data_IF_807004599720
#
_entry.id   IF_807004599720
#
_cell.length_a   1.000
_cell.length_b   1.000
_cell.length_c   1.000
_cell.angle_alpha   90.00
_cell.angle_beta   90.00
_cell.angle_gamma   90.00
#
_symmetry.space_group_name_H-M   'P 1'
#
loop_
_entity.id
_entity.type
_entity.pdbx_description
1 polymer ?
#
# COMPACT_ATOMS: atom_id res chain seq x y z
N UNK A 1 -25.64 19.16 3.37
CA UNK A 1 -24.89 18.69 3.84
C UNK A 1 -24.89 17.67 5.38
N UNK A 2 -25.06 16.49 4.87
CA UNK A 2 -25.32 15.77 5.74
C UNK A 2 -24.15 14.99 6.79
N UNK A 3 -23.76 15.78 7.64
CA UNK A 3 -22.60 16.23 8.82
C UNK A 3 -22.92 14.82 9.14
N UNK A 4 -23.41 14.55 10.21
CA UNK A 4 -23.73 12.97 10.52
C UNK A 4 -23.38 12.08 9.95
N UNK A 5 -23.73 11.87 8.32
CA UNK A 5 -23.61 11.16 7.94
C UNK A 5 -22.01 11.05 7.36
N UNK A 6 -21.36 12.21 6.81
CA UNK A 6 -20.12 12.06 7.30
C UNK A 6 -19.71 11.92 8.11
N UNK A 7 -19.48 12.02 9.35
CA UNK A 7 -18.82 11.72 10.35
C UNK A 7 -19.27 10.01 10.80
N UNK A 8 -20.13 9.27 10.12
CA UNK A 8 -20.08 8.09 10.47
C UNK A 8 -19.77 7.42 9.36
N UNK A 9 -19.46 7.77 8.17
CA UNK A 9 -18.91 7.56 7.20
C UNK A 9 -16.63 7.43 7.56
N UNK A 10 -16.88 8.42 8.27
CA UNK A 10 -15.37 9.00 8.43
C UNK A 10 -14.86 7.64 9.42
N UNK A 11 -16.04 7.25 10.64
CA UNK A 11 -15.75 6.34 11.93
C UNK A 11 -15.47 5.13 11.22
N UNK A 12 -16.65 4.27 10.44
CA UNK A 12 -17.05 3.50 9.79
C UNK A 12 -15.04 3.38 9.03
N UNK A 13 -15.00 3.71 8.34
CA UNK A 13 -13.44 4.10 7.74
C UNK A 13 -12.56 4.09 8.44
N UNK A 14 -12.23 4.68 9.64
CA UNK A 14 -11.18 4.34 10.53
C UNK A 14 -11.33 3.04 11.05
N UNK A 15 -12.45 2.49 11.40
CA UNK A 15 -12.81 1.19 12.32
C UNK A 15 -12.72 0.00 11.34
N UNK A 16 -12.80 -0.07 9.84
CA UNK A 16 -12.57 -0.84 8.96
C UNK A 16 -11.41 -0.79 8.23
N UNK A 17 -10.41 0.00 8.75
CA UNK A 17 -8.51 0.32 8.33
C UNK A 17 -7.98 -0.21 9.91
N UNK A 18 -8.29 -0.59 10.64
CA UNK A 18 -7.84 -1.25 11.91
C UNK A 18 -8.20 -2.92 11.92
N UNK A 19 -9.50 -3.02 11.31
CA UNK A 19 -9.95 -4.51 11.28
C UNK A 19 -8.42 -5.60 10.67
N UNK A 20 -7.97 -5.26 9.51
CA UNK A 20 -7.14 -6.24 9.34
C UNK A 20 -6.56 -6.91 9.77
N UNK A 21 -6.04 -6.07 10.98
CA UNK A 21 -4.86 -7.13 11.87
C UNK A 21 -6.12 -8.01 12.75
N UNK A 22 -7.01 -7.61 13.46
CA UNK A 22 -8.17 -8.58 13.87
C UNK A 22 -8.82 -9.22 12.71
N UNK A 23 -9.07 -9.14 11.58
CA UNK A 23 -9.40 -10.32 10.48
C UNK A 23 -8.31 -11.11 10.14
N UNK A 24 -7.38 -11.11 9.80
CA UNK A 24 -5.91 -11.64 10.29
C UNK A 24 -6.30 -12.60 11.39
N UNK A 25 -6.08 -12.37 12.68
CA UNK A 25 -6.25 -13.44 13.92
C UNK A 25 -7.68 -14.23 13.49
N UNK A 26 -8.34 -13.88 13.14
CA UNK A 26 -10.34 -14.41 13.36
C UNK A 26 -10.28 -15.44 12.20
N UNK A 27 -9.32 -14.98 10.73
CA UNK A 27 -9.45 -15.83 9.34
C UNK A 27 -8.49 -17.07 9.98
N UNK A 28 -7.36 -16.82 10.86
CA UNK A 28 -7.01 -18.35 11.91
C UNK A 28 -7.29 -19.06 12.47
N UNK A 29 -7.93 -18.07 13.41
CA UNK A 29 -9.42 -18.85 14.37
C UNK A 29 -10.66 -19.72 13.64
N UNK A 30 -10.91 -18.80 12.65
CA UNK A 30 -12.04 -19.85 11.81
C UNK A 30 -11.71 -20.53 11.34
N UNK A 31 -10.33 -21.30 10.47
CA UNK A 31 -9.90 -22.00 9.77
C UNK A 31 -9.65 -23.25 10.57
N UNK A 32 -8.93 -22.97 11.85
CA UNK A 32 -8.90 -23.47 13.20
C UNK A 32 -9.98 -23.92 13.63
N UNK A 33 -10.74 -23.56 13.53
CA UNK A 33 -12.12 -24.04 14.05
C UNK A 33 -12.71 -24.79 13.22
N UNK A 34 -12.64 -24.37 12.01
CA UNK A 34 -13.31 -25.64 11.07
C UNK A 34 -12.75 -26.82 10.59
N UNK A 35 -11.09 -26.86 10.94
CA UNK A 35 -10.39 -28.12 10.93
C UNK A 35 -10.62 -28.66 12.53
N UNK A 36 -11.05 -28.26 13.52
CA UNK A 36 -11.40 -28.96 14.64
C UNK A 36 -13.29 -29.63 14.45
N UNK A 37 -13.92 -28.70 13.47
CA UNK A 37 -15.55 -29.08 13.57
C UNK A 37 -15.55 -29.84 11.99
N UNK A 38 -14.49 -30.30 11.40
CA UNK A 38 -14.47 -31.41 10.40
C UNK A 38 -14.31 -32.88 10.70
N UNK A 39 -15.75 -33.81 10.71
CA UNK A 39 -15.48 -35.24 11.44
C UNK A 39 -15.03 -36.31 10.32
N UNK A 40 -13.57 -36.02 10.42
CA UNK A 40 -12.70 -36.91 9.45
C UNK A 40 -12.84 -39.01 10.05
N UNK A 41 -14.37 -38.67 10.36
CA UNK A 41 -14.42 -40.33 10.76
C UNK A 41 -15.64 -40.84 10.93
N UNK A 42 -16.47 -39.98 10.06
CA UNK A 42 -17.69 -40.72 9.25
C UNK A 42 -17.75 -40.95 7.84
N UNK A 43 -17.16 -40.96 7.05
CA UNK A 43 -17.35 -41.31 5.74
C UNK A 43 -16.38 -42.77 5.49
N UNK A 44 -15.73 -43.21 6.27
CA UNK A 44 -14.94 -44.36 5.78
C UNK A 44 -15.65 -45.31 5.41
N UNK A 45 -17.01 -46.02 6.03
CA UNK A 45 -17.59 -47.23 6.07
C UNK A 45 -18.67 -47.45 4.69
N UNK A 46 -18.90 -46.16 3.96
CA UNK A 46 -20.24 -46.07 2.93
C UNK A 46 -19.45 -46.19 1.26
N UNK A 47 -18.31 -46.32 1.28
CA UNK A 47 -17.74 -46.41 0.23
C UNK A 47 -17.34 -47.76 -0.78
N UNK A 48 -17.97 -49.20 -0.08
CA UNK A 48 -17.27 -50.43 -0.34
C UNK A 48 -18.56 -50.74 -1.52
N UNK A 49 -18.62 -50.01 -2.82
CA UNK A 49 -19.72 -50.76 -3.70
C UNK A 49 -19.50 -49.47 -4.66
N UNK A 50 -19.28 -49.40 -6.38
CA UNK A 50 -19.38 -49.32 -7.52
C UNK A 50 -18.24 -48.27 -7.65
N UNK A 51 -17.43 -49.31 -8.57
CA UNK A 51 -16.73 -48.64 -9.62
C UNK A 51 -16.15 -47.30 -10.41
N UNK A 52 -15.21 -47.07 -10.65
CA UNK A 52 -14.87 -46.43 -12.11
C UNK A 52 -15.48 -45.06 -11.88
N UNK A 53 -14.46 -44.12 -11.53
CA UNK A 53 -14.41 -42.74 -12.51
C UNK A 53 -13.06 -41.92 -11.61
N UNK A 54 -11.75 -41.61 -11.94
CA UNK A 54 -11.16 -40.90 -10.88
C UNK A 54 -11.19 -39.01 -10.94
N UNK A 55 -11.72 -38.54 -9.63
CA UNK A 55 -11.69 -37.42 -9.84
C UNK A 55 -10.40 -37.05 -9.12
N UNK A 56 -9.85 -35.95 -9.75
CA UNK A 56 -8.32 -35.30 -9.62
C UNK A 56 -8.95 -34.74 -8.30
N UNK A 57 -7.69 -35.12 -7.43
CA UNK A 57 -7.29 -34.85 -6.35
C UNK A 57 -7.33 -33.41 -5.65
N UNK A 58 -8.61 -32.98 -5.30
CA UNK A 58 -9.01 -31.90 -4.53
C UNK A 58 -7.82 -31.37 -3.39
N UNK A 59 -6.41 -30.58 -4.03
CA UNK A 59 -5.76 -29.72 -3.46
C UNK A 59 -6.03 -28.50 -3.30
N UNK A 60 -6.94 -28.03 -1.93
CA UNK A 60 -8.18 -26.72 -2.02
C UNK A 60 -7.46 -26.43 -0.46
N UNK A 61 -6.60 -27.37 0.30
CA UNK A 61 -6.96 -27.04 1.79
C UNK A 61 -5.94 -26.64 2.38
N UNK A 62 -4.34 -26.52 1.61
CA UNK A 62 -3.05 -26.49 2.65
C UNK A 62 -2.32 -24.84 1.73
N UNK A 63 -3.62 -23.97 1.39
CA UNK A 63 -3.05 -22.54 0.49
C UNK A 63 -3.32 -21.29 1.82
N UNK A 64 -4.23 -21.71 2.64
CA UNK A 64 -5.01 -20.19 3.82
C UNK A 64 -3.58 -19.81 4.74
N UNK A 65 -2.93 -21.11 5.29
CA UNK A 65 -2.29 -20.58 6.30
C UNK A 65 -0.58 -20.20 6.40
N UNK A 66 -0.61 -20.89 4.78
CA UNK A 66 0.71 -20.39 4.26
C UNK A 66 0.84 -18.71 4.26
N UNK A 67 -0.43 -18.01 3.46
CA UNK A 67 -0.90 -16.57 3.31
C UNK A 67 -0.46 -15.85 4.42
N UNK A 68 -0.62 -15.82 5.66
CA UNK A 68 -1.04 -15.67 6.88
C UNK A 68 1.15 -15.50 7.59
N UNK A 69 1.40 -16.32 7.57
CA UNK A 69 2.89 -16.78 7.89
C UNK A 69 3.23 -16.06 6.80
N UNK A 70 3.26 -15.88 5.54
CA UNK A 70 3.84 -14.96 4.42
C UNK A 70 3.92 -13.97 4.45
N UNK A 71 2.63 -12.72 4.76
CA UNK A 71 2.36 -11.73 4.89
C UNK A 71 3.16 -11.12 6.55
N UNK A 72 3.08 -11.96 7.48
CA UNK A 72 4.12 -11.84 8.51
C UNK A 72 5.46 -11.87 7.73
N UNK A 73 6.00 -12.82 7.53
CA UNK A 73 7.52 -12.96 6.90
C UNK A 73 7.49 -11.64 5.79
N UNK A 74 6.58 -11.21 5.00
CA UNK A 74 7.02 -9.67 4.33
C UNK A 74 7.20 -8.78 4.99
N UNK A 75 6.20 -8.73 5.96
CA UNK A 75 6.34 -7.85 7.09
C UNK A 75 7.35 -7.43 7.51
N UNK A 76 7.70 -8.37 8.44
CA UNK A 76 9.26 -8.40 8.99
C UNK A 76 10.16 -8.77 8.26
N UNK A 77 10.19 -9.01 6.86
CA UNK A 77 11.71 -8.70 6.00
C UNK A 77 11.95 -7.72 5.41
N UNK A 78 10.69 -7.39 4.85
CA UNK A 78 10.84 -5.43 4.44
C UNK A 78 10.72 -4.79 5.25
N UNK A 79 10.26 -4.98 6.75
CA UNK A 79 9.88 -3.86 7.55
C UNK A 79 11.70 -4.03 9.14
N UNK A 80 11.76 -5.61 8.59
CA UNK A 80 13.19 -6.16 9.41
C UNK A 80 14.80 -5.09 8.49
N UNK A 81 14.63 -5.83 7.29
CA UNK A 81 15.48 -5.31 6.32
C UNK A 81 15.84 -3.87 6.18
N UNK A 82 14.77 -3.01 6.05
CA UNK A 82 14.44 -1.78 5.84
C UNK A 82 15.27 -1.36 7.29
N UNK A 83 14.35 -1.63 8.41
CA UNK A 83 14.97 -0.86 9.70
C UNK A 83 16.38 -1.27 10.00
N UNK A 84 16.86 -2.62 9.81
CA UNK A 84 18.62 -3.10 9.93
C UNK A 84 19.42 -1.90 9.00
N UNK A 85 18.66 -2.25 8.05
CA UNK A 85 19.91 -1.03 6.77
C UNK A 85 19.80 0.27 7.47
N UNK A 86 19.07 1.18 7.89
CA UNK A 86 18.42 2.23 8.50
C UNK A 86 19.78 2.40 9.66
N UNK A 87 19.36 1.65 10.49
CA UNK A 87 20.15 1.59 11.54
C UNK A 87 21.65 1.10 11.39
N UNK A 88 22.08 0.26 10.47
CA UNK A 88 23.52 0.07 10.17
C UNK A 88 23.90 1.26 9.41
N UNK A 89 23.33 2.07 8.47
CA UNK A 89 23.52 3.36 8.10
C UNK A 89 23.86 4.41 8.97
N UNK A 90 22.98 4.74 10.14
CA UNK A 90 23.03 6.02 10.38
C UNK A 90 23.89 5.99 12.00
N UNK A 91 23.82 4.54 12.50
CA UNK A 91 24.82 4.36 13.26
C UNK A 91 26.20 3.25 13.32
N UNK A 92 25.97 2.71 12.21
CA UNK A 92 27.23 2.12 11.50
C UNK A 92 27.81 2.88 10.88
N UNK A 93 27.59 2.87 9.59
CA UNK A 93 28.27 3.45 8.26
C UNK A 93 28.55 4.90 8.50
N UNK A 94 27.50 5.99 8.94
CA UNK A 94 27.73 7.49 9.00
C UNK A 94 29.08 7.55 10.44
N UNK A 95 28.73 7.01 11.85
CA UNK A 95 29.76 7.80 12.53
C UNK A 95 31.20 6.77 12.16
N UNK A 96 31.25 5.88 11.41
CA UNK A 96 32.93 4.81 11.44
C UNK A 96 33.50 5.84 10.06
N UNK A 97 32.71 6.78 9.10
CA UNK A 97 33.00 7.27 7.86
C UNK A 97 33.33 8.64 8.67
N UNK A 98 32.48 9.26 10.07
CA UNK A 98 32.84 10.77 10.06
C UNK A 98 34.31 10.05 11.09
N UNK A 99 34.35 9.21 12.04
CA UNK A 99 35.72 8.81 12.76
C UNK A 99 36.61 8.75 11.89
N UNK A 100 36.48 8.14 10.46
CA UNK A 100 37.19 8.13 9.89
C UNK A 100 38.56 9.01 9.00
N UNK A 101 37.02 10.17 8.75
CA UNK A 101 37.80 11.49 8.67
C UNK A 101 38.11 12.13 9.24
N UNK A 102 38.35 11.82 10.46
CA UNK A 102 38.76 12.10 12.09
C UNK A 102 40.10 11.85 11.98
N UNK A 103 40.79 10.84 11.75
CA UNK A 103 41.44 10.62 11.41
C UNK A 103 42.82 10.92 10.51
N UNK A 104 41.80 10.93 9.48
CA UNK A 104 42.85 11.46 8.22
C UNK A 104 43.04 12.82 7.90
N UNK A 105 41.85 13.58 8.39
CA UNK A 105 41.74 14.79 8.58
C UNK A 105 42.45 15.44 9.93
N UNK A 106 42.63 14.96 11.33
CA UNK A 106 42.95 15.61 12.88
C UNK A 106 43.73 16.46 12.48
N UNK A 107 44.47 16.67 11.70
CA UNK A 107 45.61 17.70 11.98
C UNK A 107 44.96 18.88 11.10
N UNK A 108 43.89 18.93 10.31
CA UNK A 108 42.82 20.05 9.84
C UNK A 108 41.98 20.05 10.37
N UNK A 109 41.18 20.74 11.53
CA UNK A 109 40.04 20.09 12.24
C UNK A 109 38.54 21.11 11.10
N UNK A 110 39.17 21.89 10.47
CA UNK A 110 38.41 22.66 9.48
C UNK A 110 37.63 21.88 8.09
N UNK A 111 38.98 21.28 7.43
CA UNK A 111 38.95 20.22 6.47
C UNK A 111 37.77 19.39 6.61
N UNK A 112 37.75 18.38 7.70
CA UNK A 112 37.26 17.07 7.93
C UNK A 112 35.95 17.82 8.25
N UNK A 113 35.71 18.81 8.98
CA UNK A 113 34.11 19.64 9.33
C UNK A 113 33.57 19.83 7.64
N UNK A 114 34.19 20.61 7.02
CA UNK A 114 34.02 21.07 5.73
C UNK A 114 33.47 19.63 4.38
N UNK A 115 34.62 18.56 4.78
CA UNK A 115 34.33 17.10 3.77
C UNK A 115 32.76 16.20 4.64
N UNK A 116 33.20 16.43 6.23
CA UNK A 116 31.74 15.76 6.31
C UNK A 116 30.30 16.36 5.99
N UNK A 117 29.85 17.83 5.70
CA UNK A 117 29.25 18.93 5.65
C UNK A 117 28.36 17.94 4.24
N UNK A 118 29.11 18.32 3.45
CA UNK A 118 28.62 17.63 2.29
C UNK A 118 28.73 16.04 1.90
N UNK A 119 29.76 15.69 2.69
CA UNK A 119 29.73 14.04 2.53
C UNK A 119 28.39 13.33 3.36
N UNK A 120 27.91 14.04 4.16
CA UNK A 120 26.75 13.62 4.92
C UNK A 120 25.40 13.28 4.37
N UNK A 121 24.72 14.35 3.52
CA UNK A 121 24.00 14.53 2.71
C UNK A 121 23.83 13.85 1.72
N UNK A 122 24.94 13.77 0.85
CA UNK A 122 25.32 13.52 -0.44
C UNK A 122 25.28 11.50 -0.32
N UNK A 123 26.21 10.99 0.74
CA UNK A 123 25.19 9.58 1.45
C UNK A 123 23.92 9.33 1.73
N UNK A 124 23.20 10.23 2.34
CA UNK A 124 21.70 9.87 2.98
C UNK A 124 21.36 9.95 1.68
N UNK A 125 21.44 11.29 0.87
CA UNK A 125 20.40 11.07 -0.80
C UNK A 125 20.15 9.90 -1.60
N UNK A 126 22.02 9.51 -1.62
CA UNK A 126 22.12 8.50 -2.51
C UNK A 126 21.63 7.10 -1.48
N UNK A 127 21.93 7.13 -0.48
CA UNK A 127 21.32 5.93 0.33
C UNK A 127 19.48 5.74 -0.04
N UNK A 128 19.08 6.69 0.43
CA UNK A 128 17.80 6.90 0.50
C UNK A 128 16.52 6.34 -1.10
N UNK A 129 17.36 6.86 -2.00
CA UNK A 129 16.97 6.82 -3.46
C UNK A 129 17.63 5.89 -3.98
N UNK A 130 18.54 5.57 -3.87
CA UNK A 130 19.12 3.52 -4.18
C UNK A 130 18.86 2.47 -3.75
N UNK A 131 19.00 2.72 -2.50
CA UNK A 131 18.40 1.48 -1.34
C UNK A 131 16.94 0.99 -1.18
N UNK A 132 16.45 2.47 -0.33
CA UNK A 132 15.22 2.72 0.60
C UNK A 132 14.16 2.76 -0.39
N UNK A 133 14.03 3.64 -1.84
CA UNK A 133 13.43 3.73 -2.26
C UNK A 133 13.02 2.83 -3.16
N UNK A 134 13.68 1.83 -3.83
CA UNK A 134 13.67 0.36 -4.59
C UNK A 134 13.33 -0.16 -4.28
N UNK A 135 13.90 -0.70 -2.51
CA UNK A 135 13.12 -1.87 -1.10
C UNK A 135 11.68 -1.13 -1.09
N UNK A 136 11.25 -0.04 -1.29
CA UNK A 136 9.52 0.77 -0.64
C UNK A 136 8.93 0.22 -1.89
N UNK A 137 9.23 0.62 -3.47
CA UNK A 137 9.32 0.18 -4.62
C UNK A 137 8.62 -1.56 -4.89
N UNK A 138 9.86 -2.57 -4.95
CA UNK A 138 10.01 -3.81 -4.43
C UNK A 138 9.10 -4.43 -3.75
N UNK A 139 8.93 -3.93 -2.13
CA UNK A 139 7.58 -4.31 -1.07
C UNK A 139 6.49 -3.94 -1.73
N UNK A 140 6.49 -3.20 -2.42
CA UNK A 140 4.67 -2.94 -3.31
C UNK A 140 4.52 -3.77 -4.12
N UNK A 141 5.71 -4.01 -5.34
CA UNK A 141 5.61 -4.76 -5.89
C UNK A 141 5.28 -6.67 -5.75
N UNK A 142 6.24 -6.74 -5.02
CA UNK A 142 6.45 -7.87 -4.09
C UNK A 142 5.23 -8.11 -3.06
N UNK A 143 4.25 -7.11 -2.13
CA UNK A 143 3.36 -7.17 -1.87
C UNK A 143 2.15 -7.43 -3.15
N UNK A 144 2.21 -6.58 -4.31
CA UNK A 144 1.60 -6.59 -5.82
C UNK A 144 1.19 -8.39 -6.52
N UNK A 145 2.17 -9.02 -6.73
CA UNK A 145 2.38 -10.25 -6.94
C UNK A 145 2.21 -11.72 -5.80
N UNK A 146 2.36 -11.33 -4.54
CA UNK A 146 1.71 -12.35 -3.71
C UNK A 146 0.31 -12.09 -3.48
N UNK A 147 -0.25 -10.73 -3.08
CA UNK A 147 -1.53 -10.48 -2.86
C UNK A 147 -2.84 -10.77 -4.19
N UNK A 148 -2.11 -10.38 -5.40
CA UNK A 148 -3.04 -10.84 -6.43
C UNK A 148 -3.43 -12.22 -6.49
N UNK A 149 -2.48 -13.24 -5.89
CA UNK A 149 -2.92 -14.51 -5.84
C UNK A 149 -4.00 -14.60 -4.78
N UNK A 150 -3.94 -14.23 -3.60
CA UNK A 150 -4.93 -13.49 -2.58
C UNK A 150 -5.84 -12.80 -2.59
N UNK A 151 -6.39 -12.35 -2.93
CA UNK A 151 -6.96 -11.44 -3.51
C UNK A 151 -7.99 -12.04 -4.49
N UNK A 152 -7.26 -13.16 -5.76
CA UNK A 152 -7.98 -13.66 -6.59
C UNK A 152 -8.62 -14.95 -6.02
N UNK A 153 -7.84 -15.92 -4.65
CA UNK A 153 -8.13 -16.65 -3.87
C UNK A 153 -9.81 -16.25 -3.27
N UNK A 154 -9.41 -14.92 -2.28
CA UNK A 154 -10.41 -14.12 -1.57
C UNK A 154 -11.44 -13.79 -2.70
N UNK A 155 -10.91 -13.30 -3.86
CA UNK A 155 -12.38 -13.20 -4.59
C UNK A 155 -13.20 -14.04 -5.26
N UNK A 156 -12.89 -15.10 -5.46
CA UNK A 156 -13.17 -16.22 -5.81
C UNK A 156 -14.10 -16.96 -4.46
N UNK A 157 -13.30 -16.76 -3.30
CA UNK A 157 -14.18 -17.67 -2.47
C UNK A 157 -15.27 -16.42 -1.89
N UNK A 158 -15.58 -15.42 -2.42
CA UNK A 158 -17.22 -14.37 -1.77
C UNK A 158 -18.12 -14.15 -3.61
N UNK A 159 -17.20 -13.94 -4.57
CA UNK A 159 -17.83 -13.22 -5.95
C UNK A 159 -17.68 -13.99 -6.80
N UNK A 160 -16.62 -15.28 -7.02
CA UNK A 160 -16.70 -15.83 -8.33
C UNK A 160 -14.82 -15.36 -9.10
N UNK A 161 -15.11 -15.36 -10.80
CA UNK A 161 -14.17 -15.27 -10.87
C UNK A 161 -13.39 -14.10 -11.34
N UNK A 162 -12.29 -13.45 -10.98
CA UNK A 162 -11.91 -12.54 -11.54
C UNK A 162 -11.69 -11.83 -12.60
N UNK A 163 -12.11 -10.88 -12.88
CA UNK A 163 -12.32 -10.19 -14.51
C UNK A 163 -10.70 -9.96 -14.87
N UNK A 164 -10.33 -10.95 -15.67
CA UNK A 164 -9.10 -10.68 -16.38
C UNK A 164 -9.27 -9.35 -17.06
N UNK A 165 -8.64 -8.48 -17.30
CA UNK A 165 -8.55 -7.22 -18.18
C UNK A 165 -8.27 -7.67 -19.82
N UNK A 166 -8.65 -7.47 -20.35
CA UNK A 166 -8.91 -8.26 -22.04
C UNK A 166 -7.61 -8.28 -22.75
N UNK A 167 -6.52 -7.50 -21.83
CA UNK A 167 -5.53 -7.43 -22.61
C UNK A 167 -3.94 -7.06 -21.52
N UNK A 168 -3.21 -7.59 -21.80
CA UNK A 168 -1.78 -7.10 -21.15
C UNK A 168 -1.34 -5.63 -20.78
N UNK A 169 -1.62 -5.23 -22.11
CA UNK A 169 -0.99 -3.75 -23.05
C UNK A 169 -1.60 -2.97 -21.84
N UNK A 170 -3.19 -3.02 -21.99
CA UNK A 170 -4.07 -2.15 -21.12
C UNK A 170 -4.26 -1.78 -19.65
N UNK A 171 -3.66 -3.20 -18.99
CA UNK A 171 -3.14 -3.40 -17.87
C UNK A 171 -2.10 -3.08 -17.42
N UNK A 172 -0.81 -2.60 -17.90
CA UNK A 172 0.07 -2.73 -17.95
C UNK A 172 0.17 -0.90 -18.53
N UNK A 173 -0.63 -0.34 -19.16
CA UNK A 173 -0.79 1.13 -18.99
C UNK A 173 -1.62 1.69 -17.81
N UNK A 174 -2.64 0.80 -17.28
CA UNK A 174 -3.40 1.08 -15.68
C UNK A 174 -2.41 1.49 -15.41
N UNK A 175 -1.17 0.11 -15.06
CA UNK A 175 -0.20 0.81 -14.01
C UNK A 175 0.51 1.93 -13.75
N UNK A 176 0.93 1.93 -15.09
CA UNK A 176 1.53 3.10 -15.35
C UNK A 176 1.70 4.66 -15.06
N UNK A 177 0.36 4.81 -15.35
CA UNK A 177 -0.96 5.56 -15.35
C UNK A 177 -0.66 5.69 -13.50
N UNK A 178 -1.53 5.35 -13.06
CA UNK A 178 -1.63 5.14 -11.91
C UNK A 178 -0.54 5.63 -10.99
N UNK A 179 0.79 4.82 -11.00
CA UNK A 179 2.29 5.66 -10.37
C UNK A 179 2.72 6.68 -10.53
N UNK A 180 2.30 7.40 -11.99
CA UNK A 180 2.42 8.75 -12.23
C UNK A 180 1.52 9.63 -11.69
N UNK A 181 -0.06 9.16 -11.47
CA UNK A 181 -0.83 10.16 -10.63
C UNK A 181 -0.88 9.86 -9.63
N UNK A 182 -0.05 8.86 -8.55
CA UNK A 182 -0.27 8.83 -7.19
C UNK A 182 1.06 9.32 -7.30
N UNK A 183 2.07 9.44 -8.18
CA UNK A 183 3.56 10.28 -7.64
C UNK A 183 3.09 12.35 -7.45
N UNK A 184 2.68 12.44 -9.10
CA UNK A 184 1.88 13.71 -8.57
C UNK A 184 1.23 14.11 -7.60
N UNK A 185 -0.04 13.37 -7.22
CA UNK A 185 -0.21 13.55 -6.30
C UNK A 185 0.04 13.77 -4.71
N UNK A 186 0.90 12.75 -4.45
CA UNK A 186 1.98 12.84 -3.09
C UNK A 186 2.38 14.44 -3.17
N UNK A 187 3.44 15.24 -4.74
CA UNK A 187 4.09 16.07 -4.72
C UNK A 187 2.81 16.81 -4.58
N UNK A 188 1.78 17.09 -5.15
CA UNK A 188 0.59 18.26 -4.76
C UNK A 188 0.52 18.30 -3.09
N UNK A 189 0.30 17.01 -2.42
CA UNK A 189 0.21 16.63 -1.07
C UNK A 189 1.60 17.75 -0.11
N UNK A 190 2.48 17.32 -0.53
CA UNK A 190 3.89 18.19 -0.07
C UNK A 190 3.52 19.87 -0.71
N UNK A 191 3.48 20.22 -1.70
CA UNK A 191 3.26 21.73 -1.87
C UNK A 191 2.29 22.46 -1.01
N UNK A 192 0.72 21.49 -1.09
CA UNK A 192 -0.37 21.89 -0.35
C UNK A 192 -0.10 22.21 1.25
N UNK A 193 1.32 21.22 2.43
CA UNK A 193 1.55 21.54 3.12
C UNK A 193 2.28 22.54 3.32
N UNK A 194 2.69 23.31 2.38
CA UNK A 194 3.73 24.65 2.76
C UNK A 194 2.68 25.92 2.41
N UNK A 195 1.52 25.69 1.99
CA UNK A 195 0.41 26.96 2.27
C UNK A 195 0.69 27.65 3.73
N UNK A 196 1.18 29.05 3.93
CA UNK A 196 1.26 29.73 5.14
C UNK A 196 -0.02 30.37 5.71
N UNK A 197 -0.65 28.89 5.79
CA UNK A 197 -2.11 29.01 6.50
C UNK A 197 -2.35 28.01 7.69
N UNK A 198 -1.21 27.82 8.67
CA UNK A 198 -1.82 27.20 9.91
C UNK A 198 -2.96 27.51 10.46
N UNK A 199 -3.63 26.32 10.60
CA UNK A 199 -3.58 24.79 10.63
C UNK A 199 -4.30 24.47 9.47
N UNK A 200 -4.92 25.14 8.26
CA UNK A 200 -5.17 24.68 7.13
C UNK A 200 -4.31 23.96 6.06
N UNK A 201 -3.07 24.51 6.08
CA UNK A 201 -2.06 23.89 5.52
C UNK A 201 -1.66 22.08 5.71
N UNK A 202 -1.73 22.42 7.10
CA UNK A 202 -1.67 20.66 7.68
C UNK A 202 -2.99 19.74 7.36
N UNK A 203 -3.54 20.15 8.12
CA UNK A 203 -5.46 19.66 7.45
C UNK A 203 -5.29 18.88 6.38
N UNK A 204 -5.09 20.09 5.55
CA UNK A 204 -5.31 19.80 3.59
C UNK A 204 -4.51 18.76 3.49
N UNK A 205 -2.97 18.62 4.26
CA UNK A 205 -1.77 17.12 3.61
C UNK A 205 -1.86 16.41 4.48
N UNK A 206 -2.77 16.22 5.22
CA UNK A 206 -3.36 14.92 5.92
C UNK A 206 -4.25 14.46 4.98
N UNK A 207 -5.23 15.18 4.97
CA UNK A 207 -6.53 14.77 4.17
C UNK A 207 -6.04 14.57 2.66
N UNK A 208 -4.87 14.96 2.20
CA UNK A 208 -4.04 14.64 0.82
C UNK A 208 -3.47 13.02 1.26
N UNK A 209 -2.81 13.09 1.86
CA UNK A 209 -2.30 11.01 2.58
C UNK A 209 -2.97 10.89 3.02
N UNK A 210 -4.25 10.92 3.02
CA UNK A 210 -5.27 9.62 3.87
C UNK A 210 -6.09 9.11 2.60
N UNK A 211 -6.12 10.14 1.64
CA UNK A 211 -7.03 9.51 0.09
C UNK A 211 -5.76 8.84 -0.61
N UNK A 212 -4.61 9.22 -0.63
CA UNK A 212 -3.45 8.53 -1.04
C UNK A 212 -3.27 6.86 -0.35
N UNK A 213 -3.18 6.67 0.58
CA UNK A 213 -3.15 5.71 1.34
C UNK A 213 -4.17 4.68 1.32
N UNK A 214 -5.66 5.24 1.31
CA UNK A 214 -6.32 4.51 0.59
C UNK A 214 -7.11 4.04 -0.50
N UNK A 215 -6.10 5.07 -1.11
CA UNK A 215 -6.03 4.40 -3.09
C UNK A 215 -5.03 3.52 -2.94
N UNK A 216 -4.02 3.51 -2.19
CA UNK A 216 -2.90 2.10 -2.31
C UNK A 216 -4.04 1.34 -1.70
N UNK A 217 -4.17 1.00 -0.20
CA UNK A 217 -5.21 -0.12 0.18
C UNK A 217 -6.32 -0.71 -1.07
N UNK A 218 -7.00 0.16 -1.71
CA UNK A 218 -8.30 -0.37 -2.28
C UNK A 218 -7.75 -0.86 -3.63
N UNK A 219 -6.72 -0.24 -4.56
CA UNK A 219 -6.36 -0.41 -5.94
C UNK A 219 -6.22 -1.86 -6.17
N UNK A 220 -5.68 -2.65 -4.95
CA UNK A 220 -5.83 -4.34 -4.83
C UNK A 220 -7.16 -4.86 -5.12
N UNK A 221 -7.63 -4.33 -4.54
CA UNK A 221 -8.95 -5.05 -4.46
C UNK A 221 -9.99 -4.27 -5.70
N UNK A 222 -9.52 -3.35 -5.95
CA UNK A 222 -10.55 -2.94 -7.66
C UNK A 222 -9.36 -3.26 -8.87
N UNK A 223 -8.71 -3.61 -8.87
CA UNK A 223 -7.51 -4.47 -9.60
C UNK A 223 -8.18 -5.25 -10.45
N UNK A 224 -8.70 -7.00 -8.99
CA UNK A 224 -8.79 -7.89 -9.22
C UNK A 224 -10.91 -7.50 -9.69
N UNK A 225 -11.71 -6.27 -9.58
CA UNK A 225 -12.76 -6.15 -10.11
C UNK A 225 -12.07 -5.19 -11.56
N UNK A 226 -11.90 -5.71 -12.34
CA UNK A 226 -11.25 -4.95 -13.33
C UNK A 226 -11.53 -3.69 -13.57
N UNK A 227 -11.72 -2.82 -12.30
CA UNK A 227 -11.70 -0.95 -12.39
C UNK A 227 -10.45 -0.71 -12.68
N UNK A 228 -10.84 0.48 -13.46
CA UNK A 228 -10.00 1.57 -14.44
C UNK A 228 -9.74 2.17 -13.26
N UNK A 229 -8.32 2.79 -13.34
CA UNK A 229 -7.95 4.36 -12.73
C UNK A 229 -9.12 5.32 -12.42
N UNK A 230 -9.01 5.57 -13.59
CA UNK A 230 -10.18 7.15 -13.80
C UNK A 230 -11.36 6.60 -12.53
N UNK A 231 -12.23 5.18 -12.88
CA UNK A 231 -13.12 5.27 -12.01
C UNK A 231 -12.75 4.72 -10.26
N UNK A 232 -11.38 4.01 -9.98
CA UNK A 232 -11.03 4.25 -8.90
C UNK A 232 -10.73 5.48 -8.18
N UNK A 233 -10.26 6.88 -8.97
CA UNK A 233 -10.26 8.26 -7.98
C UNK A 233 -11.67 8.75 -8.27
N UNK A 234 -12.84 8.53 -8.92
CA UNK A 234 -13.93 9.08 -9.05
C UNK A 234 -14.58 8.37 -7.38
N UNK A 235 -14.59 6.81 -7.50
CA UNK A 235 -15.40 6.74 -6.38
C UNK A 235 -14.93 7.14 -5.06
N UNK A 236 -13.52 7.42 -5.21
CA UNK A 236 -12.49 8.36 -3.67
C UNK A 236 -13.45 9.27 -3.95
N UNK A 237 -13.37 9.85 -4.45
CA UNK A 237 -13.97 11.58 -4.72
C UNK A 237 -15.64 11.81 -4.32
N UNK A 238 -16.17 10.75 -4.95
CA UNK A 238 -17.52 10.60 -4.37
C UNK A 238 -17.70 10.76 -3.33
N UNK A 239 -16.86 9.13 -2.39
CA UNK A 239 -16.92 9.22 -1.73
C UNK A 239 -15.58 9.00 -0.30
N UNK A 240 -15.66 10.43 -0.64
CA UNK A 240 -14.20 10.74 0.34
C UNK A 240 -14.49 10.85 1.77
N UNK A 241 -15.12 10.96 2.66
CA UNK A 241 -15.36 10.71 4.23
C UNK A 241 -15.00 9.78 4.14
N UNK A 242 -15.04 8.05 3.81
CA UNK A 242 -14.69 7.48 4.38
C UNK A 242 -13.56 6.66 4.36
N UNK A 243 -12.81 7.30 2.86
CA UNK A 243 -11.57 7.02 2.25
C UNK A 243 -10.54 8.32 3.44
N UNK A 244 -10.97 9.09 3.84
CA UNK A 244 -10.61 10.12 4.62
C UNK A 244 -10.79 9.44 6.21
N UNK A 245 -11.43 8.93 6.55
CA UNK A 245 -11.33 7.91 7.87
C UNK A 245 -10.58 6.81 7.73
N UNK A 246 -10.65 5.95 6.22
CA UNK A 246 -9.63 4.83 6.37
C UNK A 246 -8.28 5.02 6.42
N UNK A 247 -7.80 5.97 5.74
CA UNK A 247 -6.22 6.39 5.21
C UNK A 247 -5.77 7.01 6.52
N UNK A 248 -6.52 7.66 7.54
CA UNK A 248 -5.88 8.42 8.82
C UNK A 248 -4.90 7.92 9.59
N UNK A 249 -5.44 6.42 9.69
CA UNK A 249 -4.31 6.06 10.81
C UNK A 249 -3.51 5.78 10.59
N UNK A 250 -3.03 5.31 9.43
CA UNK A 250 -1.44 5.24 8.57
C UNK A 250 -1.29 6.48 8.49
N UNK A 251 -2.01 7.52 7.97
CA UNK A 251 -1.47 8.98 7.50
C UNK A 251 -0.90 9.99 8.86
N UNK A 252 -1.50 9.30 10.17
CA UNK A 252 -0.74 9.87 11.60
C UNK A 252 0.46 9.38 11.59
N UNK A 253 0.12 8.10 11.81
CA UNK A 253 1.32 6.92 12.26
C UNK A 253 2.43 7.17 11.16
N UNK A 254 2.58 8.00 10.10
CA UNK A 254 3.96 8.15 9.41
C UNK A 254 3.88 9.82 9.47
N UNK A 255 3.24 10.36 9.87
CA UNK A 255 3.58 11.62 10.42
C UNK A 255 4.26 12.05 11.52
N UNK A 256 4.06 10.63 12.89
CA UNK A 256 5.18 10.91 13.93
C UNK A 256 6.44 11.24 13.82
N UNK A 257 7.37 10.63 12.71
CA UNK A 257 8.22 10.26 12.36
C UNK A 257 9.26 11.65 11.78
N UNK A 258 9.50 12.11 12.94
CA UNK A 258 10.75 13.85 12.01
C UNK A 258 11.80 12.77 10.95
N UNK A 259 11.88 11.73 10.40
CA UNK A 259 12.14 11.46 9.50
C UNK A 259 12.01 10.93 8.17
N UNK A 260 11.25 11.30 7.31
CA UNK A 260 10.94 10.69 6.23
C UNK A 260 11.44 8.81 6.03
N UNK A 261 12.39 8.66 6.58
CA UNK A 261 13.00 7.34 6.30
C UNK A 261 12.40 6.72 7.28
N UNK A 262 11.93 7.14 8.39
CA UNK A 262 11.38 6.35 9.71
C UNK A 262 9.76 6.00 9.36
N UNK A 263 9.38 7.49 8.73
CA UNK A 263 7.99 7.33 8.07
C UNK A 263 8.13 6.77 7.12
N UNK A 264 8.80 5.71 6.20
CA UNK A 264 9.00 4.92 5.44
C UNK A 264 8.86 3.62 5.70
N UNK A 265 9.45 3.42 6.54
CA UNK A 265 9.55 2.00 7.11
C UNK A 265 8.32 1.84 8.03
N UNK A 266 7.49 3.02 8.44
CA UNK A 266 6.55 2.73 9.80
C UNK A 266 5.41 2.73 8.41
N UNK A 267 4.95 3.34 7.46
CA UNK A 267 4.64 3.11 5.99
C UNK A 267 4.16 1.18 5.52
N UNK A 268 5.66 1.08 5.24
CA UNK A 268 6.02 0.01 4.70
C UNK A 268 5.53 -1.74 5.86
N UNK A 269 5.91 -1.55 6.91
CA UNK A 269 5.07 -2.14 8.25
C UNK A 269 3.85 -2.21 8.37
N UNK A 270 2.87 -1.31 8.17
CA UNK A 270 1.54 -1.27 8.50
C UNK A 270 0.65 -1.31 6.92
N UNK A 271 1.22 -0.73 6.12
CA UNK A 271 0.56 -0.93 5.16
C UNK A 271 0.08 -2.23 4.08
N UNK A 272 0.63 -3.36 4.29
CA UNK A 272 -0.26 -4.72 4.07
C UNK A 272 -0.93 -5.11 5.26
N UNK A 273 -0.99 -4.58 6.32
CA UNK A 273 -2.77 -4.90 7.09
C UNK A 273 -3.63 -3.93 6.48
N UNK A 274 -3.19 -2.48 6.15
CA UNK A 274 -4.24 -2.16 5.33
C UNK A 274 -4.56 -2.64 4.32
N UNK A 275 -4.05 -3.13 3.04
CA UNK A 275 -4.34 -3.90 1.84
C UNK A 275 -5.55 -4.90 2.18
N UNK A 276 -5.27 -5.77 3.68
CA UNK A 276 -5.70 -6.73 4.16
C UNK A 276 -7.49 -6.39 3.86
N UNK A 277 -7.53 -5.13 5.53
CA UNK A 277 -8.35 -4.30 5.46
C UNK A 277 -9.12 -3.86 4.50
N UNK A 278 -8.50 -3.03 2.91
CA UNK A 278 -9.17 -2.94 1.86
C UNK A 278 -10.05 -3.96 1.06
N UNK A 279 -9.31 -5.02 1.06
CA UNK A 279 -9.94 -6.28 0.84
C UNK A 279 -11.42 -6.49 1.43
N UNK A 280 -11.57 -6.85 2.31
CA UNK A 280 -12.25 -7.30 3.21
C UNK A 280 -13.49 -5.95 3.85
N UNK A 281 -13.08 -4.71 3.28
CA UNK A 281 -13.84 -3.72 3.85
C UNK A 281 -14.82 -3.34 2.88
N UNK A 282 -16.45 -2.70 2.86
CA UNK A 282 -17.25 -2.28 2.21
C UNK A 282 -17.41 -1.02 2.84
N UNK A 283 -17.12 0.07 1.45
CA UNK A 283 -17.35 1.26 1.65
C UNK A 283 -18.46 1.85 1.61
N UNK A 284 -18.75 2.87 2.84
CA UNK A 284 -20.34 3.15 2.79
C UNK A 284 -20.11 4.38 1.68
N UNK A 285 -20.95 4.52 0.53
CA UNK A 285 -21.49 5.11 0.02
C UNK A 285 -22.26 6.42 0.03
N UNK A 286 -22.81 7.02 -0.68
CA UNK A 286 -24.10 7.83 -0.75
C UNK A 286 -24.09 8.98 0.43
N UNK A 287 -22.75 9.04 0.93
CA UNK A 287 -23.03 10.18 2.14
C UNK A 287 -23.10 12.01 2.02
N UNK A 288 -22.55 12.14 1.00
CA UNK A 288 -22.01 13.53 0.73
C UNK A 288 -21.90 13.42 -0.91
N UNK A 289 -22.95 14.82 -1.58
CA UNK A 289 -23.55 15.06 -2.19
C UNK A 289 -22.88 15.83 -3.50
N UNK A 290 -21.44 16.53 -2.23
CA UNK A 290 -20.67 17.27 -3.07
C UNK A 290 -19.27 16.41 -3.16
N UNK A 291 -18.49 15.82 -4.54
CA UNK A 291 -17.34 15.09 -4.64
C UNK A 291 -16.26 16.05 -4.17
N UNK A 292 -15.23 15.59 -3.63
CA UNK A 292 -13.88 16.17 -3.75
C UNK A 292 -12.83 15.77 -4.40
N UNK A 293 -12.91 16.94 -5.73
CA UNK A 293 -11.99 16.94 -6.57
C UNK A 293 -10.85 16.99 -6.52
N UNK A 294 -10.28 16.08 -5.95
CA UNK A 294 -8.50 16.70 -5.59
C UNK A 294 -7.57 15.85 -6.24
N UNK A 295 -8.09 14.62 -6.93
CA UNK A 295 -7.17 13.89 -8.24
C UNK A 295 -7.26 14.59 -9.46
N UNK A 296 -8.32 15.31 -9.82
CA UNK A 296 -8.47 16.03 -10.76
C UNK A 296 -7.01 16.92 -11.58
N UNK A 297 -6.53 17.64 -10.51
CA UNK A 297 -5.27 19.13 -11.40
C UNK A 297 -4.64 17.58 -11.66
N UNK A 298 -4.37 16.67 -11.02
CA UNK A 298 -2.92 15.92 -11.26
C UNK A 298 -3.62 14.65 -12.52
N UNK A 299 -4.48 14.25 -12.56
CA UNK A 299 -5.05 13.83 -13.53
C UNK A 299 -4.72 14.42 -15.26
N UNK A 300 -5.50 15.73 -14.93
CA UNK A 300 -5.26 17.06 -15.82
C UNK A 300 -3.50 16.80 -16.32
N UNK A 301 -2.78 17.04 -15.78
CA UNK A 301 -1.29 16.82 -15.39
C UNK A 301 -0.40 15.30 -16.43
N UNK A 302 -1.37 14.87 -15.78
CA UNK A 302 -0.61 13.37 -15.97
C UNK A 302 -1.22 12.69 -17.74
N UNK A 303 -2.82 13.51 -18.13
CA UNK A 303 -3.00 13.57 -19.43
C UNK A 303 -1.89 14.19 -20.35
N UNK A 304 -1.78 15.14 -19.86
CA UNK A 304 -0.88 16.23 -20.91
C UNK A 304 0.54 15.64 -21.16
N UNK A 305 1.00 15.23 -19.76
CA UNK A 305 2.70 14.08 -20.39
C UNK A 305 2.23 13.18 -20.62
N UNK A 306 1.52 12.23 -20.82
CA UNK A 306 0.93 11.07 -21.77
C UNK A 306 0.85 11.52 -22.89
N UNK A 307 0.04 12.60 -23.27
CA UNK A 307 -0.18 12.88 -24.53
C UNK A 307 1.23 13.77 -25.53
N UNK A 308 2.00 13.97 -24.74
CA UNK A 308 3.33 14.67 -25.36
C UNK A 308 3.97 13.65 -25.50
N UNK A 309 4.08 12.53 -24.77
CA UNK A 309 4.92 11.49 -24.77
C UNK A 309 4.87 10.54 -26.20
N UNK A 310 3.46 10.32 -26.11
CA UNK A 310 3.25 9.38 -27.35
C UNK A 310 2.66 10.28 -28.34
N UNK A 311 4.08 10.52 -29.12
CA UNK A 311 3.87 11.60 -30.26
C UNK A 311 2.64 11.35 -31.14
N UNK A 312 1.99 12.61 -32.09
CA UNK A 312 0.80 12.12 -32.93
C UNK A 312 0.70 11.16 -33.43
N UNK A 313 0.08 10.29 -32.98
CA UNK A 313 -0.03 8.98 -33.98
C UNK A 313 -0.78 9.24 -35.69
N UNK A 314 0.67 9.17 -36.73
CA UNK A 314 0.54 9.17 -37.72
C UNK A 314 -0.64 8.32 -38.54
N UNK A 315 -1.79 8.97 -38.69
CA UNK A 315 -2.64 8.91 -39.99
C UNK A 315 -2.39 8.04 -40.91
N UNK A 316 -1.48 6.94 -41.02
CA UNK A 316 -1.07 6.53 -42.51
C UNK A 316 -2.50 5.85 -43.19
#
# INVERSE_FOLDING_TARGET
MNIAGIIIAMWRGFIDSLKGGLVIFSMDKQINERMKKSPVKADARRRESSVGHSPAKYSKHHRESKVLKRTIQCCALNGGVCWASIIIFEYGLLPSLKYLLSIIFGQSPGMGMVVWSWTKPFLTITFSTIWILPLFLLSKIVNSLWFQDIADSAYRYRQGRPMLLSSVSKLIADMLFSVLVQALFLGQGVLVSKVPLPPIGDILALVHMCLLYALYAFEYKWFNMGWELHRRLTFIECNWPYFVGFGLPLAILTQLPDSYIISGCVFSILFPLFIVSGNEAEPVTDVCDCPLKLFSPVVAIANTLFNKTIGPAKRR
#
